data_IF_911597165526
#
_entry.id   IF_911597165526
#
_cell.length_a   1.000
_cell.length_b   1.000
_cell.length_c   1.000
_cell.angle_alpha   90.00
_cell.angle_beta   90.00
_cell.angle_gamma   90.00
#
_symmetry.space_group_name_H-M   'P 1'
#
loop_
_entity.id
_entity.type
_entity.pdbx_description
1 polymer ?
#
# COMPACT_ATOMS: atom_id res chain seq x y z
N UNK A 1 0.69 26.23 -8.81
CA UNK A 1 -0.23 25.67 -9.74
C UNK A 1 0.81 26.68 -11.39
N UNK A 2 0.32 27.75 -10.93
CA UNK A 2 0.78 28.92 -12.66
C UNK A 2 1.99 28.52 -12.73
N UNK A 3 2.92 28.57 -11.57
CA UNK A 3 4.74 29.08 -12.05
C UNK A 3 4.80 27.98 -12.16
N UNK A 4 4.38 26.33 -11.90
CA UNK A 4 4.59 25.17 -12.31
C UNK A 4 4.33 24.91 -13.55
N UNK A 5 3.12 25.37 -14.34
CA UNK A 5 2.62 25.24 -15.51
C UNK A 5 1.45 23.91 -15.33
N UNK A 6 1.06 23.40 -14.34
CA UNK A 6 0.49 22.40 -13.90
C UNK A 6 -1.30 23.22 -14.24
N UNK A 7 -1.79 22.59 -15.14
CA UNK A 7 -3.38 22.31 -15.43
C UNK A 7 -3.92 21.99 -14.06
N UNK A 8 -5.03 22.35 -13.26
CA UNK A 8 -6.56 21.30 -12.94
C UNK A 8 -7.64 21.60 -13.05
N UNK A 9 -8.66 20.93 -13.17
CA UNK A 9 -10.06 20.73 -13.15
C UNK A 9 -10.20 22.58 -12.14
N UNK A 10 -11.32 22.51 -12.61
CA UNK A 10 -12.10 23.92 -11.33
C UNK A 10 -12.18 23.30 -10.30
N UNK A 11 -12.16 24.22 -9.28
CA UNK A 11 -12.55 23.31 -8.01
C UNK A 11 -11.59 22.12 -7.19
N UNK A 12 -10.55 21.54 -7.70
CA UNK A 12 -9.49 21.09 -7.54
C UNK A 12 -8.27 21.21 -6.51
N UNK A 13 -8.21 22.44 -6.81
CA UNK A 13 -6.88 22.99 -6.34
C UNK A 13 -6.87 22.75 -4.61
N UNK A 14 -8.11 23.25 -3.81
CA UNK A 14 -7.81 23.24 -2.51
C UNK A 14 -7.62 21.34 -1.72
N UNK A 15 -7.92 20.64 -2.92
CA UNK A 15 -7.72 19.27 -2.52
C UNK A 15 -6.47 18.23 -2.94
N UNK A 16 -5.79 19.25 -3.97
CA UNK A 16 -5.12 18.29 -5.16
C UNK A 16 -4.08 17.75 -4.31
N UNK A 17 -3.35 18.54 -3.45
CA UNK A 17 -2.08 17.75 -2.45
C UNK A 17 -2.75 16.68 -1.58
N UNK A 18 -3.69 16.98 -1.13
CA UNK A 18 -4.56 15.34 -0.75
C UNK A 18 -4.76 14.31 -1.26
N UNK A 19 -5.19 14.88 -2.49
CA UNK A 19 -5.34 13.58 -3.80
C UNK A 19 -3.65 12.78 -3.68
N UNK A 20 -3.04 13.91 -4.06
CA UNK A 20 -1.46 13.28 -4.24
C UNK A 20 -0.90 12.80 -3.42
N UNK A 21 -0.80 12.99 -1.97
CA UNK A 21 -0.66 12.34 -1.07
C UNK A 21 -1.69 10.95 -1.02
N UNK A 22 -2.56 10.76 -0.92
CA UNK A 22 -3.54 9.26 -0.83
C UNK A 22 -3.55 8.70 -1.67
N UNK A 23 -2.78 8.97 -2.96
CA UNK A 23 -3.10 8.35 -4.26
C UNK A 23 -1.30 7.16 -4.35
N UNK A 24 0.03 8.54 -4.00
CA UNK A 24 1.25 7.89 -3.32
C UNK A 24 1.33 6.87 -2.56
N UNK A 25 0.54 7.51 -1.16
CA UNK A 25 0.44 6.52 -0.22
C UNK A 25 -0.18 4.90 -0.49
N UNK A 26 -0.89 4.72 -1.66
CA UNK A 26 -1.89 3.79 -1.50
C UNK A 26 -0.61 2.64 -2.74
N UNK A 27 0.20 3.57 -3.60
CA UNK A 27 1.22 3.02 -4.54
C UNK A 27 2.13 2.48 -3.90
N UNK A 28 2.32 2.94 -2.49
CA UNK A 28 3.61 2.44 -1.62
C UNK A 28 2.99 1.47 -1.04
N UNK A 29 1.95 0.64 -1.72
CA UNK A 29 1.39 -0.34 -0.34
C UNK A 29 1.26 -0.24 0.32
N UNK A 30 0.63 1.13 0.78
CA UNK A 30 -0.08 1.85 2.09
C UNK A 30 -1.39 0.94 2.24
N UNK A 31 -1.79 0.71 4.11
CA UNK A 31 -3.02 0.41 4.23
C UNK A 31 -4.54 0.79 4.32
N UNK A 32 -5.37 0.90 3.56
CA UNK A 32 -6.60 1.75 3.04
C UNK A 32 -6.98 2.36 4.18
N UNK A 33 -7.33 1.25 5.28
CA UNK A 33 -7.95 1.03 6.74
C UNK A 33 -7.44 2.61 7.04
N UNK A 34 -5.98 2.18 7.06
CA UNK A 34 -5.20 3.52 8.19
C UNK A 34 -5.11 5.09 6.92
N UNK A 35 -4.86 4.55 5.79
CA UNK A 35 -5.57 5.64 4.94
C UNK A 35 -6.93 6.66 5.12
N UNK A 36 -8.06 5.71 5.58
CA UNK A 36 -9.15 6.31 5.50
C UNK A 36 -8.91 7.23 7.07
N UNK A 37 -8.30 6.56 8.03
CA UNK A 37 -7.92 7.31 9.73
C UNK A 37 -7.17 8.70 9.00
N UNK A 38 -5.98 8.81 8.19
CA UNK A 38 -5.56 9.46 7.90
C UNK A 38 -5.69 10.95 7.91
N UNK A 39 -6.84 10.23 6.82
CA UNK A 39 -8.20 11.38 5.72
C UNK A 39 -9.29 12.26 6.86
N UNK A 40 -9.36 11.05 7.63
CA UNK A 40 -10.54 11.76 8.80
C UNK A 40 -11.65 11.02 7.53
N UNK A 41 -12.05 10.21 7.39
CA UNK A 41 -13.22 9.73 6.13
C UNK A 41 -13.94 8.76 7.21
N UNK A 42 -15.02 9.66 7.16
CA UNK A 42 -16.36 8.88 8.62
C UNK A 42 -16.87 7.56 7.52
N UNK A 43 -16.91 7.15 6.26
CA UNK A 43 -17.31 6.20 5.40
C UNK A 43 -15.79 5.62 4.98
N UNK A 44 -15.22 4.21 4.49
CA UNK A 44 -14.57 3.70 3.52
C UNK A 44 -15.13 4.51 2.19
N UNK A 45 -16.29 4.44 1.60
CA UNK A 45 -16.23 4.61 0.37
C UNK A 45 -15.75 5.69 -0.39
N UNK A 46 -15.13 7.04 0.52
CA UNK A 46 -14.78 8.01 0.27
C UNK A 46 -13.16 7.55 -0.03
N UNK A 47 -12.57 6.91 1.06
CA UNK A 47 -11.29 6.39 0.59
C UNK A 47 -10.81 5.19 -0.69
N UNK A 48 -12.38 4.37 -0.61
CA UNK A 48 -11.82 3.60 -1.55
C UNK A 48 -11.58 3.92 -3.32
N UNK A 49 -12.24 5.69 -3.53
CA UNK A 49 -11.40 6.05 -4.71
C UNK A 49 -10.06 5.83 -4.66
N UNK A 50 -9.08 5.32 -3.55
CA UNK A 50 -8.04 5.14 -3.82
C UNK A 50 -7.24 3.81 -4.03
N UNK A 51 -8.67 2.90 -4.35
CA UNK A 51 -7.79 1.44 -3.89
C UNK A 51 -6.93 0.87 -5.27
N UNK A 52 -7.86 1.20 -6.13
CA UNK A 52 -6.96 1.06 -7.63
C UNK A 52 -5.48 1.44 -7.97
N UNK A 53 -4.76 2.37 -7.15
CA UNK A 53 -3.45 2.44 -6.72
C UNK A 53 -3.02 1.53 -5.76
N UNK A 54 -3.08 0.80 -5.42
CA UNK A 54 -2.41 -0.70 -4.34
C UNK A 54 -2.11 -1.41 -5.69
N UNK A 55 -0.98 -1.82 -5.00
CA UNK A 55 -0.09 -2.66 -5.42
C UNK A 55 -0.90 -3.95 -5.97
N UNK A 56 -0.85 -5.26 -6.61
CA UNK A 56 -1.52 -6.56 -6.90
C UNK A 56 -0.54 -7.19 -5.72
N UNK A 57 -1.32 -7.61 -4.30
CA UNK A 57 -1.15 -8.96 -3.56
C UNK A 57 -1.66 -10.23 -3.68
N UNK A 58 -2.35 -10.58 -5.00
CA UNK A 58 -2.30 -11.65 -5.00
C UNK A 58 -1.78 -13.08 -4.45
N UNK A 59 -0.55 -12.79 -4.26
CA UNK A 59 0.87 -13.95 -3.99
C UNK A 59 1.05 -13.72 -2.25
N UNK A 60 0.17 -12.71 -1.54
CA UNK A 60 -0.22 -12.54 -0.24
C UNK A 60 -1.21 -13.16 -0.15
N UNK A 61 -2.30 -13.63 -0.38
CA UNK A 61 -3.03 -14.34 -0.08
C UNK A 61 -2.33 -16.15 -0.08
N UNK A 62 -1.65 -16.14 -0.62
CA UNK A 62 -0.36 -18.03 -0.63
C UNK A 62 0.45 -17.89 0.48
N UNK A 63 0.95 -16.50 0.92
CA UNK A 63 1.58 -16.21 2.45
C UNK A 63 1.23 -16.30 3.34
N UNK A 64 0.02 -15.42 3.16
CA UNK A 64 -0.81 -15.37 4.80
C UNK A 64 -1.90 -15.95 5.35
N UNK A 65 -2.22 -17.21 4.18
CA UNK A 65 -2.98 -18.20 4.61
C UNK A 65 -2.86 -18.89 5.61
N UNK A 66 -3.84 -19.13 6.69
CA UNK A 66 -3.37 -20.09 7.85
C UNK A 66 -3.16 -21.46 7.40
N UNK A 67 -3.05 -22.19 6.36
CA UNK A 67 -2.43 -23.26 5.96
C UNK A 67 -1.31 -23.58 5.96
N UNK A 68 -0.37 -22.36 5.10
CA UNK A 68 0.87 -22.43 5.09
C UNK A 68 1.57 -22.91 6.11
N UNK A 69 1.51 -23.84 6.64
CA UNK A 69 2.53 -24.40 8.13
C UNK A 69 3.70 -24.94 7.77
N UNK A 70 4.57 -23.52 6.93
CA UNK A 70 5.99 -23.91 6.89
C UNK A 70 6.45 -23.69 8.27
N UNK A 71 6.54 -24.58 8.88
CA UNK A 71 7.40 -24.50 10.13
C UNK A 71 8.74 -24.38 9.85
N UNK A 72 9.33 -23.03 9.88
CA UNK A 72 11.18 -23.23 9.77
C UNK A 72 11.98 -24.10 10.35
N UNK A 73 11.93 -25.03 9.82
CA UNK A 73 12.99 -25.97 10.52
C UNK A 73 14.17 -25.48 10.17
N UNK A 74 15.10 -25.34 11.20
CA UNK A 74 15.97 -24.59 11.01
C UNK A 74 17.14 -25.67 10.70
N UNK A 75 17.52 -26.10 9.31
CA UNK A 75 18.41 -26.75 8.82
C UNK A 75 19.76 -26.22 9.52
N UNK A 76 20.35 -26.14 10.69
CA UNK A 76 21.61 -26.30 11.23
C UNK A 76 22.81 -26.88 11.01
N UNK A 77 23.31 -26.49 10.44
CA UNK A 77 25.33 -26.48 10.43
C UNK A 77 25.12 -27.87 9.50
N UNK A 78 25.68 -27.67 8.32
CA UNK A 78 27.44 -28.51 7.63
C UNK A 78 28.00 -27.98 7.28
N UNK A 79 28.74 -27.07 8.28
CA UNK A 79 30.22 -26.85 7.66
C UNK A 79 31.04 -27.44 8.56
N UNK A 80 31.60 -28.58 7.78
CA UNK A 80 32.44 -29.73 8.72
C UNK A 80 32.80 -31.02 7.75
N UNK A 81 33.32 -31.45 6.47
CA UNK A 81 34.52 -32.03 6.17
C UNK A 81 35.56 -31.84 5.29
N UNK A 82 36.66 -31.12 6.03
CA UNK A 82 38.17 -31.22 5.64
C UNK A 82 38.04 -32.80 5.87
N UNK A 83 38.19 -33.56 4.98
CA UNK A 83 39.07 -34.55 4.57
C UNK A 83 40.33 -34.65 3.74
#
# INVERSE_FOLDING_TARGET
>A
MKRAGIELPDGQLTHVLRHTFASHFMMRGGNILVLQRILGHTDIKMTMRYSHFAPSHLDAAVALNPFDNRERVNDGDENGAAA
#
